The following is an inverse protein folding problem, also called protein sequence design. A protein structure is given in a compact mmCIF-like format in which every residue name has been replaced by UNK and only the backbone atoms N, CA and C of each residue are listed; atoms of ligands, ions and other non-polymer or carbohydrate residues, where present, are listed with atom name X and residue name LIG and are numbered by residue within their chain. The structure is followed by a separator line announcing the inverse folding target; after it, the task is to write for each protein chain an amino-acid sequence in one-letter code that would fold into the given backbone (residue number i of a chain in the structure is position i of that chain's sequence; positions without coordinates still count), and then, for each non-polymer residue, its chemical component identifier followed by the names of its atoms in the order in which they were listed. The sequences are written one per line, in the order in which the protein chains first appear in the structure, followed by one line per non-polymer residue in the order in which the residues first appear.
data_IF_038637619668
#
_entry.id   IF_038637619668
#
_cell.length_a   1.000
_cell.length_b   1.000
_cell.length_c   1.000
_cell.angle_alpha   90.00
_cell.angle_beta   90.00
_cell.angle_gamma   90.00
#
_symmetry.space_group_name_H-M   'P 1'
#
loop_
_entity.id
_entity.type
_entity.pdbx_description
1 polymer ?
#
# COMPACT_ATOMS: atom_id res chain seq x y z
N UNK A 1 54.43 45.62 -22.40
CA UNK A 1 55.24 44.74 -23.72
C UNK A 1 55.23 44.08 -23.17
N UNK A 2 56.01 42.39 -23.51
CA UNK A 2 56.05 41.07 -23.16
C UNK A 2 54.37 40.10 -23.15
N UNK A 3 54.37 39.38 -24.12
CA UNK A 3 53.44 38.32 -23.64
C UNK A 3 54.33 37.06 -23.24
N UNK A 4 53.83 35.86 -23.00
CA UNK A 4 53.91 34.55 -22.98
C UNK A 4 53.24 33.62 -21.83
N UNK A 5 51.83 33.36 -21.53
CA UNK A 5 51.45 32.49 -20.93
C UNK A 5 51.62 31.31 -21.38
N UNK A 6 51.98 29.91 -21.25
CA UNK A 6 51.74 28.99 -21.93
C UNK A 6 50.68 28.19 -21.62
N UNK A 7 50.15 28.30 -23.09
CA UNK A 7 48.68 27.17 -23.24
C UNK A 7 48.78 25.59 -23.08
N UNK A 8 49.06 25.16 -21.76
CA UNK A 8 48.28 23.98 -21.92
C UNK A 8 47.41 22.83 -22.39
N UNK A 9 47.83 22.49 -23.70
CA UNK A 9 46.74 21.80 -24.65
C UNK A 9 46.10 20.59 -23.48
N UNK A 10 45.52 20.64 -23.25
CA UNK A 10 44.58 19.37 -22.78
C UNK A 10 45.15 18.10 -23.88
N UNK A 11 45.79 17.28 -23.79
CA UNK A 11 45.66 15.55 -24.54
C UNK A 11 44.59 15.19 -24.32
N UNK A 12 43.54 14.66 -25.21
CA UNK A 12 42.48 13.85 -24.89
C UNK A 12 43.29 12.62 -24.69
N UNK A 13 42.91 12.08 -23.85
CA UNK A 13 43.12 10.66 -23.59
C UNK A 13 41.74 9.99 -24.30
N UNK A 14 42.71 9.08 -25.38
CA UNK A 14 41.90 8.46 -26.45
C UNK A 14 41.39 6.89 -25.43
N UNK A 15 39.97 7.32 -25.17
CA UNK A 15 39.48 6.29 -24.34
C UNK A 15 39.21 5.29 -25.41
N UNK A 16 39.48 3.59 -25.11
CA UNK A 16 39.45 2.36 -26.36
C UNK A 16 38.16 2.32 -26.58
N UNK A 17 37.78 2.07 -27.66
CA UNK A 17 36.15 1.73 -28.02
C UNK A 17 35.74 0.41 -27.02
N UNK A 18 34.54 0.86 -26.60
CA UNK A 18 34.18 0.01 -25.74
C UNK A 18 33.96 -1.61 -26.41
N UNK A 19 34.37 -2.74 -25.84
CA UNK A 19 33.79 -3.89 -26.34
C UNK A 19 32.54 -4.42 -26.06
N UNK A 20 31.66 -3.88 -27.38
CA UNK A 20 30.67 -4.12 -26.66
C UNK A 20 30.38 -5.91 -26.80
N UNK A 21 30.80 -5.96 -25.16
CA UNK A 21 30.31 -7.61 -24.68
C UNK A 21 28.32 -7.73 -25.15
N UNK A 22 28.23 -9.27 -26.19
CA UNK A 22 27.41 -9.64 -26.47
C UNK A 22 26.17 -9.87 -25.98
N UNK A 23 26.15 -9.32 -24.85
CA UNK A 23 24.95 -9.27 -23.70
C UNK A 23 23.87 -9.64 -24.58
N UNK A 24 22.58 -10.92 -24.86
CA UNK A 24 22.05 -10.90 -25.39
C UNK A 24 20.70 -10.58 -24.91
N UNK A 25 20.29 -8.75 -25.25
CA UNK A 25 19.00 -8.63 -25.14
C UNK A 25 18.01 -8.96 -24.54
N UNK A 26 17.77 -9.13 -23.29
CA UNK A 26 16.61 -9.71 -22.47
C UNK A 26 15.32 -8.62 -23.30
N UNK A 27 14.72 -9.43 -23.83
CA UNK A 27 13.18 -8.67 -24.77
C UNK A 27 12.27 -9.31 -23.77
N UNK A 28 11.47 -8.15 -23.07
CA UNK A 28 10.33 -8.18 -21.96
C UNK A 28 9.30 -8.84 -22.75
N UNK A 29 8.60 -9.83 -22.13
CA UNK A 29 7.90 -10.61 -22.39
C UNK A 29 6.57 -10.09 -22.85
N UNK A 30 5.72 -10.27 -24.25
CA UNK A 30 4.22 -9.47 -24.66
C UNK A 30 3.60 -9.47 -24.05
N UNK A 31 2.94 -8.57 -23.93
CA UNK A 31 1.93 -7.87 -23.41
C UNK A 31 0.31 -8.67 -23.59
N UNK A 32 -0.15 -8.92 -21.86
CA UNK A 32 -1.69 -9.93 -22.56
C UNK A 32 -2.47 -9.59 -23.63
N UNK A 33 -2.88 -8.42 -23.88
CA UNK A 33 -3.34 -7.81 -24.84
C UNK A 33 -2.70 -8.51 -25.56
N UNK A 34 -1.52 -8.11 -26.30
CA UNK A 34 -0.74 -9.11 -27.66
C UNK A 34 -1.42 -10.28 -27.91
N UNK A 35 -1.47 -10.77 -26.73
CA UNK A 35 -1.52 -12.66 -26.54
C UNK A 35 -2.78 -13.25 -27.06
N UNK A 36 -3.71 -12.06 -26.32
CA UNK A 36 -4.91 -12.57 -27.15
C UNK A 36 -5.37 -11.89 -28.46
N UNK A 37 -4.90 -10.73 -28.99
CA UNK A 37 -5.30 -10.50 -29.93
C UNK A 37 -4.34 -11.43 -31.02
N UNK A 38 -3.33 -12.08 -30.59
CA UNK A 38 -2.41 -12.74 -31.81
C UNK A 38 -3.49 -14.39 -31.43
N UNK A 39 -4.15 -14.53 -30.33
CA UNK A 39 -5.46 -15.55 -30.35
C UNK A 39 -6.27 -15.74 -31.24
N UNK A 40 -6.85 -14.39 -31.11
CA UNK A 40 -7.85 -14.15 -32.11
C UNK A 40 -7.50 -14.27 -33.05
N UNK A 41 -6.19 -13.40 -33.84
CA UNK A 41 -6.05 -13.64 -35.24
C UNK A 41 -6.03 -15.00 -35.75
N UNK A 42 -5.08 -15.71 -34.65
CA UNK A 42 -4.82 -17.54 -35.15
C UNK A 42 -6.09 -17.89 -35.43
N UNK A 43 -7.57 -17.88 -34.70
CA UNK A 43 -8.63 -18.38 -34.42
C UNK A 43 -9.90 -17.80 -36.29
N UNK A 44 -9.20 -17.06 -36.27
CA UNK A 44 -9.76 -16.19 -37.87
C UNK A 44 -9.17 -17.55 -39.00
N UNK A 45 -8.22 -17.79 -38.86
CA UNK A 45 -7.44 -18.90 -39.81
C UNK A 45 -8.57 -19.76 -39.94
N UNK A 46 -8.22 -20.59 -41.29
CA UNK A 46 -8.49 -22.09 -41.31
C UNK A 46 -7.60 -23.32 -40.64
N UNK A 47 -7.84 -23.19 -39.39
CA UNK A 47 -7.62 -24.56 -38.41
C UNK A 47 -7.84 -25.52 -38.18
N UNK A 48 -7.10 -27.05 -38.18
CA UNK A 48 -7.48 -28.14 -37.72
C UNK A 48 -8.28 -27.64 -36.57
N UNK A 49 -9.32 -28.63 -36.07
CA UNK A 49 -10.63 -29.12 -35.08
C UNK A 49 -9.66 -28.77 -34.22
N UNK A 50 -8.71 -29.77 -33.58
CA UNK A 50 -8.03 -29.81 -32.91
C UNK A 50 -7.21 -28.74 -32.03
N UNK A 51 -6.47 -28.04 -33.14
CA UNK A 51 -5.68 -26.87 -32.38
C UNK A 51 -6.71 -25.75 -32.30
N UNK A 52 -7.83 -25.76 -33.10
CA UNK A 52 -9.19 -24.61 -32.96
C UNK A 52 -9.09 -24.93 -31.22
N UNK A 53 -9.47 -25.68 -30.78
CA UNK A 53 -10.36 -25.57 -29.66
C UNK A 53 -9.39 -25.92 -28.87
N UNK A 54 -7.76 -25.98 -28.71
CA UNK A 54 -6.90 -25.74 -27.90
C UNK A 54 -6.45 -24.20 -28.15
N UNK A 55 -6.43 -23.48 -29.10
CA UNK A 55 -6.12 -22.02 -28.88
C UNK A 55 -7.56 -21.11 -28.42
N UNK A 56 -8.91 -21.44 -28.58
CA UNK A 56 -10.11 -21.26 -27.55
C UNK A 56 -10.32 -21.30 -26.48
N UNK A 57 -9.32 -22.36 -25.91
CA UNK A 57 -9.21 -22.63 -24.72
C UNK A 57 -7.76 -21.60 -23.67
N UNK A 58 -6.98 -21.35 -24.84
CA UNK A 58 -6.17 -20.80 -24.37
C UNK A 58 -6.32 -19.30 -24.38
N UNK A 59 -7.33 -19.04 -25.54
CA UNK A 59 -7.83 -17.30 -25.53
C UNK A 59 -8.85 -17.68 -24.54
N UNK A 60 -9.87 -18.29 -23.55
CA UNK A 60 -10.29 -18.11 -22.84
C UNK A 60 -9.51 -18.10 -21.59
N UNK A 61 -8.52 -18.73 -21.19
CA UNK A 61 -7.81 -18.44 -20.21
C UNK A 61 -6.97 -17.14 -20.00
N UNK A 62 -6.54 -16.73 -21.40
CA UNK A 62 -6.36 -15.07 -21.49
C UNK A 62 -7.18 -14.41 -21.21
N UNK A 63 -8.25 -14.54 -21.40
CA UNK A 63 -9.61 -13.21 -21.04
C UNK A 63 -9.18 -13.20 -19.21
N UNK A 64 -9.89 -14.38 -19.03
CA UNK A 64 -10.12 -14.53 -17.67
C UNK A 64 -8.63 -13.83 -16.55
N UNK A 65 -7.30 -14.16 -16.75
CA UNK A 65 -5.84 -13.75 -16.67
C UNK A 65 -6.43 -11.68 -16.73
N UNK A 66 -6.59 -11.49 -17.92
CA UNK A 66 -7.45 -9.85 -18.43
C UNK A 66 -7.98 -9.22 -17.49
N UNK A 67 -9.28 -10.37 -17.28
CA UNK A 67 -10.83 -9.59 -16.13
C UNK A 67 -9.67 -9.50 -14.75
N UNK A 68 -9.06 -10.83 -14.35
CA UNK A 68 -8.64 -10.70 -13.19
C UNK A 68 -7.43 -9.29 -12.72
N UNK A 69 -6.35 -9.00 -13.80
CA UNK A 69 -5.83 -7.74 -13.97
C UNK A 69 -6.58 -6.51 -14.06
N UNK A 70 -7.50 -6.75 -14.88
CA UNK A 70 -8.74 -5.27 -14.39
C UNK A 70 -9.29 -4.60 -13.51
N UNK A 71 -9.53 -6.35 -12.99
CA UNK A 71 -9.91 -6.11 -11.18
C UNK A 71 -9.00 -5.71 -9.96
N UNK A 72 -7.99 -6.04 -10.00
CA UNK A 72 -6.74 -6.22 -8.68
C UNK A 72 -6.33 -4.16 -9.51
N UNK A 73 -6.15 -4.12 -11.01
CA UNK A 73 -5.97 -2.46 -11.01
C UNK A 73 -6.91 -1.98 -10.68
N UNK A 74 -8.13 -1.56 -10.52
CA UNK A 74 -9.26 -1.25 -10.08
C UNK A 74 -9.40 -1.03 -8.41
N UNK A 75 -9.46 -2.43 -7.70
CA UNK A 75 -8.89 -2.46 -6.44
C UNK A 75 -7.10 -1.29 -6.01
N UNK A 76 -6.60 -1.67 -6.56
CA UNK A 76 -5.07 -0.84 -6.08
C UNK A 76 -5.81 0.53 -6.01
N UNK A 77 -6.18 1.22 -6.82
CA UNK A 77 -6.47 2.70 -7.27
C UNK A 77 -7.35 2.94 -6.24
N UNK A 78 -8.55 2.49 -5.68
CA UNK A 78 -9.53 2.32 -4.30
C UNK A 78 -8.34 2.22 -3.45
N UNK A 79 -7.53 1.08 -2.82
CA UNK A 79 -6.67 1.02 -1.91
C UNK A 79 -5.75 2.26 -1.73
N UNK A 80 -5.25 2.65 -2.89
CA UNK A 80 -4.49 3.83 -2.77
C UNK A 80 -4.64 4.88 -2.75
N UNK A 81 -5.98 5.13 -3.03
CA UNK A 81 -6.79 6.78 -2.89
C UNK A 81 -7.13 6.33 -0.99
N UNK A 82 -7.68 5.21 -0.53
CA UNK A 82 -7.97 5.14 0.93
C UNK A 82 -6.88 4.78 2.14
N UNK A 83 -5.97 4.49 1.45
CA UNK A 83 -5.09 3.86 1.72
C UNK A 83 -4.50 5.09 3.61
N UNK A 84 -4.28 6.26 3.18
CA UNK A 84 -3.99 7.46 4.23
C UNK A 84 -5.00 7.85 5.19
N UNK A 85 -6.17 7.40 4.40
CA UNK A 85 -7.82 7.75 5.95
C UNK A 85 -7.72 6.57 6.93
N UNK A 86 -7.31 5.36 5.93
CA UNK A 86 -8.18 4.09 6.65
C UNK A 86 -6.60 4.14 7.94
N UNK A 87 -4.93 4.34 7.49
CA UNK A 87 -3.99 4.65 8.70
C UNK A 87 -4.29 5.26 9.29
N UNK A 88 -4.67 6.52 9.09
CA UNK A 88 -4.95 7.67 10.25
C UNK A 88 -6.55 7.46 11.14
N UNK A 89 -7.37 6.85 10.52
CA UNK A 89 -8.36 6.19 11.64
C UNK A 89 -8.05 5.29 12.16
N UNK A 90 -7.07 3.85 11.74
CA UNK A 90 -6.48 2.64 12.64
C UNK A 90 -5.80 3.27 13.80
N UNK A 91 -5.04 4.60 13.66
CA UNK A 91 -4.00 4.75 14.60
C UNK A 91 -4.84 5.73 15.68
N UNK A 92 -5.82 6.35 14.96
CA UNK A 92 -6.74 6.99 16.04
C UNK A 92 -7.38 6.07 17.04
N UNK A 93 -7.98 4.86 16.35
CA UNK A 93 -8.72 3.83 16.90
C UNK A 93 -7.64 2.97 18.28
N UNK A 94 -6.41 2.48 17.83
CA UNK A 94 -5.69 2.23 18.45
C UNK A 94 -4.81 3.29 19.55
N UNK A 95 -4.89 4.11 19.96
CA UNK A 95 -4.61 5.09 20.58
C UNK A 95 -5.62 5.26 21.25
N UNK A 96 -6.84 5.26 21.19
CA UNK A 96 -8.03 4.99 21.97
C UNK A 96 -8.24 4.08 22.81
N UNK A 97 -8.33 2.86 22.50
CA UNK A 97 -7.53 1.62 22.78
C UNK A 97 -6.83 1.83 23.96
N UNK A 98 -5.43 2.19 23.70
CA UNK A 98 -4.18 2.08 24.61
C UNK A 98 -4.55 2.99 25.78
N UNK A 99 -5.15 4.35 25.59
CA UNK A 99 -5.41 5.27 26.65
C UNK A 99 -6.60 4.46 27.87
N UNK A 100 -7.52 3.99 26.67
CA UNK A 100 -8.48 3.10 27.72
C UNK A 100 -8.27 2.19 28.70
N UNK A 101 -7.45 1.44 28.08
CA UNK A 101 -6.90 0.11 28.58
C UNK A 101 -6.07 0.81 29.69
N UNK A 102 -5.12 1.74 29.75
CA UNK A 102 -4.33 2.49 30.70
C UNK A 102 -5.17 2.62 31.63
N UNK A 103 -6.10 3.59 31.18
CA UNK A 103 -7.22 4.54 32.67
C UNK A 103 -7.12 3.24 33.56
N UNK A 104 -7.85 2.14 32.54
CA UNK A 104 -8.81 0.57 33.04
C UNK A 104 -7.66 -0.22 34.48
N UNK A 105 -6.11 0.39 33.69
CA UNK A 105 -5.04 -0.60 34.87
C UNK A 105 -4.63 0.51 35.85
N UNK A 106 -4.68 2.13 35.77
CA UNK A 106 -4.84 3.29 36.43
C UNK A 106 -6.05 3.15 37.84
N UNK A 107 -7.30 3.43 37.40
CA UNK A 107 -8.77 2.99 38.36
C UNK A 107 -9.08 1.76 38.89
N UNK A 108 -8.59 1.62 39.67
CA UNK A 108 -9.32 0.00 40.23
C UNK A 108 -10.74 0.31 41.25
N UNK A 109 -11.22 1.60 41.19
CA UNK A 109 -12.41 1.78 41.90
C UNK A 109 -13.50 2.59 40.84
N UNK A 110 -14.69 1.94 40.89
CA UNK A 110 -15.92 2.26 40.62
C UNK A 110 -16.02 2.99 39.33
N UNK A 111 -15.37 3.75 39.03
CA UNK A 111 -15.61 3.95 36.93
C UNK A 111 -15.27 3.79 35.81
N UNK A 112 -15.26 2.31 36.41
CA UNK A 112 -14.60 1.15 35.33
C UNK A 112 -16.14 0.80 34.46
N UNK A 113 -17.05 0.73 35.42
CA UNK A 113 -18.08 0.55 34.26
C UNK A 113 -18.77 0.71 32.92
N UNK A 114 -18.23 2.34 32.58
CA UNK A 114 -18.82 3.11 31.20
C UNK A 114 -17.60 2.50 30.43
N UNK A 115 -16.87 1.41 30.75
CA UNK A 115 -15.41 1.37 30.06
C UNK A 115 -15.24 0.11 29.05
N UNK A 116 -16.10 -1.13 29.44
CA UNK A 116 -15.74 -2.14 28.63
C UNK A 116 -17.05 -1.90 27.56
N UNK A 117 -17.84 -1.51 27.50
CA UNK A 117 -18.75 -1.25 26.24
C UNK A 117 -17.75 -0.18 25.48
N UNK A 118 -17.53 0.75 25.62
CA UNK A 118 -16.86 1.71 24.86
C UNK A 118 -15.57 0.86 24.21
N UNK A 119 -14.88 -0.15 24.71
CA UNK A 119 -13.37 -0.97 24.64
C UNK A 119 -14.27 -1.67 23.51
N UNK A 120 -15.38 -2.19 23.54
CA UNK A 120 -16.10 -3.07 22.70
C UNK A 120 -16.13 -2.61 21.14
N UNK A 121 -16.28 -1.71 21.73
CA UNK A 121 -17.20 -0.20 20.00
C UNK A 121 -15.99 -0.46 19.65
N UNK A 122 -14.79 0.54 20.27
CA UNK A 122 -13.67 0.70 19.38
C UNK A 122 -12.69 -0.65 19.14
N UNK A 123 -13.06 -1.77 19.36
CA UNK A 123 -12.40 -3.22 18.71
C UNK A 123 -13.37 -3.22 17.38
N UNK A 124 -14.06 -3.59 17.34
CA UNK A 124 -15.39 -3.28 16.14
C UNK A 124 -14.97 -2.53 15.35
N UNK A 125 -14.62 -1.35 15.36
CA UNK A 125 -14.40 -0.19 14.71
C UNK A 125 -12.96 -0.42 14.23
N UNK A 126 -11.96 -0.89 15.08
CA UNK A 126 -10.73 -1.50 14.33
C UNK A 126 -10.64 -2.48 13.70
N UNK A 127 -11.28 -3.50 13.84
CA UNK A 127 -11.79 -4.65 12.91
C UNK A 127 -12.03 -4.26 11.76
N UNK A 128 -13.69 -2.79 11.54
CA UNK A 128 -14.07 -2.17 10.85
C UNK A 128 -13.01 -1.68 9.76
N UNK A 129 -11.85 -1.17 9.72
CA UNK A 129 -10.68 -0.04 9.23
C UNK A 129 -9.67 -1.07 9.20
N UNK A 130 -9.67 -2.79 9.39
CA UNK A 130 -8.53 -3.41 8.97
C UNK A 130 -9.20 -4.72 8.12
N UNK A 131 -10.09 -4.70 7.91
CA UNK A 131 -10.94 -6.01 7.27
C UNK A 131 -12.05 -5.45 6.45
N UNK A 132 -12.22 -4.04 5.82
CA UNK A 132 -12.56 -2.78 4.79
C UNK A 132 -12.70 -3.49 3.63
N UNK A 133 -13.64 -4.23 3.19
CA UNK A 133 -13.47 -4.36 1.00
C UNK A 133 -13.20 -3.71 0.37
N UNK A 134 -11.82 -4.15 -0.22
CA UNK A 134 -10.79 -4.04 -1.01
C UNK A 134 -11.66 -3.11 -2.36
N UNK A 135 -13.24 -3.81 -2.84
CA UNK A 135 -13.33 -3.40 -3.40
C UNK A 135 -14.58 -1.97 -3.96
N UNK A 136 -14.53 -1.70 -2.49
CA UNK A 136 -15.75 -0.57 -2.49
C UNK A 136 -14.98 0.27 -1.78
N UNK A 137 -15.12 1.78 -2.17
CA UNK A 137 -15.33 2.85 -1.32
C UNK A 137 -14.61 2.93 0.07
N UNK A 138 -13.90 3.66 0.85
CA UNK A 138 -13.98 3.45 2.15
C UNK A 138 -15.21 4.38 2.99
N UNK A 139 -15.97 3.85 4.12
CA UNK A 139 -16.56 5.07 4.53
C UNK A 139 -16.23 5.61 5.97
N UNK A 140 -15.26 6.61 6.05
CA UNK A 140 -14.41 6.97 7.27
C UNK A 140 -15.66 7.24 8.56
N UNK A 141 -14.85 6.68 9.66
CA UNK A 141 -15.56 6.75 10.97
C UNK A 141 -15.57 8.31 11.60
N UNK A 142 -14.77 8.94 11.31
CA UNK A 142 -14.68 10.35 11.96
C UNK A 142 -14.67 11.29 11.15
N UNK A 143 -15.46 11.43 10.09
CA UNK A 143 -15.16 12.31 9.00
C UNK A 143 -15.86 13.64 9.55
N UNK A 144 -16.97 13.28 10.67
CA UNK A 144 -18.16 14.17 10.96
C UNK A 144 -19.27 14.54 10.02
N UNK A 145 -19.17 13.29 8.94
CA UNK A 145 -20.50 13.46 8.22
C UNK A 145 -21.46 12.16 9.04
N UNK A 146 -22.28 12.17 9.74
CA UNK A 146 -22.85 11.25 10.37
C UNK A 146 -24.57 11.07 10.12
N UNK A 147 -25.05 11.27 8.39
CA UNK A 147 -25.80 10.99 7.76
C UNK A 147 -26.57 9.75 8.65
N UNK A 148 -27.57 9.35 8.35
CA UNK A 148 -28.33 8.05 8.67
C UNK A 148 -28.00 6.77 7.87
N UNK A 149 -27.84 7.56 7.15
CA UNK A 149 -27.58 6.65 5.66
C UNK A 149 -26.26 6.20 5.75
N UNK A 150 -25.29 6.93 6.49
CA UNK A 150 -23.93 6.40 6.21
C UNK A 150 -23.70 5.25 7.43
N UNK A 151 -24.67 5.83 8.18
CA UNK A 151 -24.27 4.99 9.64
C UNK A 151 -24.81 3.24 9.16
N UNK A 152 -26.13 3.47 8.49
CA UNK A 152 -26.67 2.10 8.08
C UNK A 152 -25.59 1.46 7.38
N UNK A 153 -24.98 1.85 6.12
CA UNK A 153 -23.77 1.57 5.37
C UNK A 153 -22.88 1.08 6.10
N UNK A 154 -22.32 1.70 7.18
CA UNK A 154 -21.50 0.96 7.97
C UNK A 154 -22.24 0.05 8.60
N UNK A 155 -22.78 -0.05 9.35
CA UNK A 155 -23.74 -1.13 10.07
C UNK A 155 -23.93 -2.42 9.48
N UNK A 156 -24.36 -1.83 8.15
CA UNK A 156 -24.35 -3.18 7.37
C UNK A 156 -22.89 -4.06 7.02
N UNK A 157 -21.98 -2.89 6.64
CA UNK A 157 -20.03 -3.59 6.61
C UNK A 157 -19.49 -4.05 7.59
N UNK A 158 -20.28 -3.14 8.79
CA UNK A 158 -19.93 -4.06 10.10
C UNK A 158 -20.51 -6.00 9.96
N UNK A 159 -21.43 -5.83 9.92
CA UNK A 159 -22.41 -7.43 10.09
C UNK A 159 -21.62 -8.37 9.11
N UNK A 160 -21.37 -7.76 7.83
CA UNK A 160 -20.70 -8.70 6.87
C UNK A 160 -18.90 -8.75 7.20
N UNK A 161 -18.06 -8.05 7.37
CA UNK A 161 -17.47 -8.40 8.19
C UNK A 161 -17.08 -9.13 9.57
N UNK A 162 -17.66 -9.20 10.55
CA UNK A 162 -18.13 -10.23 11.54
C UNK A 162 -18.34 -11.32 10.86
N UNK A 163 -18.92 -11.38 9.63
CA UNK A 163 -19.41 -13.12 9.23
C UNK A 163 -18.29 -13.27 8.48
N UNK A 164 -17.69 -12.65 7.96
CA UNK A 164 -16.74 -13.03 7.67
C UNK A 164 -15.15 -13.35 7.90
N UNK A 165 -15.20 -12.97 9.34
CA UNK A 165 -14.54 -13.40 10.22
C UNK A 165 -14.57 -14.30 11.02
N UNK A 166 -15.88 -14.25 10.87
CA UNK A 166 -16.77 -16.29 11.85
C UNK A 166 -16.00 -17.09 10.65
N UNK A 167 -16.67 -16.72 9.31
CA UNK A 167 -16.73 -17.60 8.84
C UNK A 167 -14.98 -18.05 7.93
N UNK A 168 -13.90 -17.39 8.28
CA UNK A 168 -12.66 -17.23 8.22
C UNK A 168 -12.08 -18.46 9.77
N UNK A 169 -13.01 -17.66 10.71
CA UNK A 169 -11.98 -18.66 11.77
C UNK A 169 -12.50 -20.14 11.94
N UNK A 170 -14.01 -20.34 11.22
CA UNK A 170 -14.29 -21.39 11.26
C UNK A 170 -13.59 -22.66 10.12
N UNK A 171 -12.70 -21.85 8.76
CA UNK A 171 -12.30 -22.68 7.72
C UNK A 171 -10.59 -22.48 8.00
N UNK A 172 -10.27 -22.31 9.54
CA UNK A 172 -9.49 -22.28 10.12
C UNK A 172 -7.82 -21.34 8.66
N UNK A 173 -8.62 -20.40 7.90
CA UNK A 173 -7.78 -19.41 7.01
C UNK A 173 -8.06 -17.75 7.61
N UNK A 174 -7.08 -17.48 8.03
CA UNK A 174 -6.78 -16.08 8.84
C UNK A 174 -7.36 -15.51 7.14
N UNK A 175 -8.53 -14.51 8.00
CA UNK A 175 -8.81 -13.16 6.66
C UNK A 175 -8.07 -12.09 6.67
N UNK A 176 -7.34 -12.09 5.22
CA UNK A 176 -6.50 -10.91 5.34
C UNK A 176 -6.28 -9.79 5.43
N UNK A 177 -5.88 -9.41 6.11
CA UNK A 177 -5.92 -7.61 6.53
C UNK A 177 -5.44 -6.72 5.54
N UNK A 178 -6.91 -6.46 5.18
CA UNK A 178 -6.72 -5.39 3.65
C UNK A 178 -6.19 -3.75 4.30
N UNK A 179 -4.93 -4.20 4.94
CA UNK A 179 -4.35 -3.04 5.53
C UNK A 179 -2.75 -2.94 5.72
N UNK A 180 -2.29 -4.22 5.35
CA UNK A 180 -1.00 -4.55 5.84
C UNK A 180 -0.28 -4.90 4.49
N UNK A 181 -0.97 -4.99 3.62
CA UNK A 181 0.09 -5.38 2.29
C UNK A 181 1.34 -4.92 1.62
N UNK A 182 1.19 -3.14 2.02
CA UNK A 182 2.15 -2.10 1.19
C UNK A 182 2.72 -1.12 1.96
N UNK A 183 2.72 -1.38 3.03
CA UNK A 183 3.52 -0.55 4.37
C UNK A 183 5.08 -1.42 3.92
N UNK A 184 5.29 -1.87 3.76
CA UNK A 184 6.66 -2.36 4.05
C UNK A 184 7.02 -2.42 2.15
N UNK A 185 6.27 -1.91 1.19
CA UNK A 185 6.88 -2.17 -0.36
C UNK A 185 6.53 -0.61 -1.04
N UNK A 186 7.22 0.17 0.00
CA UNK A 186 7.10 1.58 0.02
C UNK A 186 8.77 1.37 -0.57
N UNK A 187 9.34 1.35 -1.61
CA UNK A 187 10.70 1.12 -1.74
C UNK A 187 11.15 2.36 -1.93
N UNK A 188 11.92 2.35 -0.49
CA UNK A 188 12.98 3.10 0.54
C UNK A 188 14.37 3.44 -0.23
N UNK A 189 14.60 3.03 -1.68
CA UNK A 189 15.35 3.06 -2.15
C UNK A 189 15.41 4.30 -3.32
N UNK A 190 14.52 4.44 -2.96
CA UNK A 190 14.10 5.80 -3.50
C UNK A 190 13.98 7.25 -2.95
N UNK A 191 13.72 7.25 -1.26
CA UNK A 191 14.23 8.10 -0.25
C UNK A 191 15.67 8.33 0.36
N UNK A 192 16.25 9.55 -0.66
CA UNK A 192 17.60 10.45 -0.62
C UNK A 192 17.75 10.88 0.69
N UNK A 193 16.73 11.31 1.28
CA UNK A 193 16.48 11.99 2.51
C UNK A 193 17.65 11.93 3.57
N UNK A 194 18.10 10.98 3.65
CA UNK A 194 18.87 10.42 4.62
C UNK A 194 20.79 10.01 4.11
N UNK A 195 20.46 10.06 3.08
CA UNK A 195 21.90 9.79 1.97
C UNK A 195 22.48 11.16 2.01
N UNK A 196 22.11 12.48 1.58
CA UNK A 196 22.88 13.41 1.74
C UNK A 196 23.45 13.70 3.36
N UNK A 197 24.48 13.36 3.90
CA UNK A 197 24.88 13.24 5.00
C UNK A 197 25.49 15.02 5.13
N UNK A 198 24.38 15.71 5.81
CA UNK A 198 24.99 17.39 6.30
C UNK A 198 25.45 16.94 7.66
N UNK A 199 26.75 16.42 8.00
CA UNK A 199 27.97 16.47 8.82
C UNK A 199 28.27 17.81 9.01
N UNK A 200 27.71 18.61 9.80
CA UNK A 200 28.44 19.99 10.44
C UNK A 200 27.22 20.82 11.20
N UNK A 201 26.86 20.82 11.81
CA UNK A 201 27.06 22.25 12.93
C UNK A 201 26.87 21.84 14.07
N UNK A 202 28.09 22.31 15.21
CA UNK A 202 27.74 22.04 16.94
C UNK A 202 26.98 23.65 17.27
N UNK A 203 25.78 23.11 17.82
CA UNK A 203 25.64 24.10 18.38
C UNK A 203 24.93 23.29 20.01
N UNK A 204 26.05 23.98 21.13
CA UNK A 204 25.81 23.82 22.73
C UNK A 204 24.27 24.73 22.97
N UNK A 205 23.85 24.04 23.29
CA UNK A 205 22.36 23.73 24.02
C UNK A 205 23.16 23.47 25.78
N UNK A 206 23.61 24.37 26.20
CA UNK A 206 24.22 24.72 27.84
C UNK A 206 22.46 24.92 28.66
N UNK A 207 22.16 24.76 28.47
CA UNK A 207 20.31 24.00 29.86
C UNK A 207 20.89 24.39 31.11
N UNK A 208 21.12 25.21 31.03
CA UNK A 208 21.13 26.36 32.65
C UNK A 208 19.87 26.15 33.28
N UNK A 209 19.22 25.60 34.19
CA UNK A 209 18.29 25.72 34.73
C UNK A 209 18.41 26.57 35.83
N UNK A 210 17.71 28.06 35.36
CA UNK A 210 17.31 28.88 36.40
C UNK A 210 16.12 28.79 36.90
N UNK A 211 16.64 28.69 37.94
CA UNK A 211 15.13 28.68 39.52
C UNK A 211 15.25 29.79 39.67
N UNK A 212 13.39 30.95 39.47
CA UNK A 212 13.24 31.91 39.74
C UNK A 212 11.41 31.39 40.44
N UNK A 213 11.77 30.99 41.42
CA UNK A 213 10.20 31.42 42.16
C UNK A 213 10.37 32.62 43.33
N UNK A 214 9.94 33.57 43.35
CA UNK A 214 9.77 34.76 44.12
C UNK A 214 8.48 34.31 44.73
#
# INVERSE_FOLDING_TARGET
MAHGGLNKRRVRVNNPPNRRSTTKKFKPPVSLKNQIRSAERMLRKNLPSEVREAQEQKLAALKKQQEIHTRLAVERKIFLRDRKIKFFERRKVERRIRRLEKLQRSSSSQDAAASPDQLASLKQDLQYVMYFPKNEKYVPLFSGNDDQEIVDKRNGLRKQIEERLSAAAATGKDLEETGSEDDGLLDLSDDDFFLAGSSSDEADADDELTDKST
#
